data_IF_388079395264
#
_entry.id   IF_388079395264
#
_cell.length_a   1.000
_cell.length_b   1.000
_cell.length_c   1.000
_cell.angle_alpha   90.00
_cell.angle_beta   90.00
_cell.angle_gamma   90.00
#
_symmetry.space_group_name_H-M   'P 1'
#
loop_
_entity.id
_entity.type
_entity.pdbx_description
1 polymer ?
#
# COMPACT_ATOMS: atom_id res chain seq x y z
N UNK A 1 -5.03 -17.18 -5.08
CA UNK A 1 -4.48 -15.88 -5.27
C UNK A 1 -4.62 -15.57 -3.91
N UNK A 2 -3.99 -14.10 -3.60
CA UNK A 2 -3.51 -13.18 -2.57
C UNK A 2 -4.64 -12.38 -2.66
N UNK A 3 -4.60 -11.74 -1.48
CA UNK A 3 -5.49 -10.57 -0.90
C UNK A 3 -5.24 -9.48 -2.23
N UNK A 4 -5.85 -8.92 -2.21
CA UNK A 4 -5.45 -7.84 -3.18
C UNK A 4 -5.06 -6.21 -2.56
N UNK A 5 -3.66 -5.67 -2.84
CA UNK A 5 -3.34 -4.29 -1.96
C UNK A 5 -2.40 -3.45 -2.80
N UNK A 6 -2.89 -2.28 -2.36
CA UNK A 6 -2.28 -1.30 -3.36
C UNK A 6 -0.55 -1.25 -2.36
N UNK A 7 0.38 -0.77 -3.13
CA UNK A 7 1.47 -0.33 -2.50
C UNK A 7 2.14 1.20 -3.31
N UNK A 8 2.40 2.02 -2.35
CA UNK A 8 3.35 3.06 -2.23
C UNK A 8 4.99 3.16 -2.20
N UNK A 9 5.64 3.71 -2.88
CA UNK A 9 6.95 3.21 -2.75
C UNK A 9 7.49 4.28 -3.72
N UNK A 10 8.65 5.24 -3.47
CA UNK A 10 9.90 5.92 -3.98
C UNK A 10 10.84 5.20 -4.89
N UNK A 11 10.77 4.15 -4.70
CA UNK A 11 12.19 3.04 -5.69
C UNK A 11 11.20 1.86 -6.50
N UNK A 12 11.59 1.65 -7.24
CA UNK A 12 10.79 0.44 -7.77
C UNK A 12 11.49 -0.92 -7.67
N UNK A 13 13.12 -0.49 -6.86
CA UNK A 13 14.12 -1.38 -7.16
C UNK A 13 13.83 -1.93 -5.09
N UNK A 14 13.19 -1.40 -4.04
CA UNK A 14 12.63 -1.93 -3.00
C UNK A 14 10.99 -2.29 -3.44
N UNK A 15 10.51 -1.60 -4.23
CA UNK A 15 8.92 -2.25 -4.27
C UNK A 15 8.78 -3.80 -4.75
N UNK A 16 10.05 -4.00 -5.58
CA UNK A 16 9.93 -5.27 -6.26
C UNK A 16 10.57 -6.41 -5.08
N UNK A 17 11.00 -6.49 -4.64
CA UNK A 17 11.40 -6.80 -2.83
C UNK A 17 9.99 -7.24 -2.13
N UNK A 18 9.29 -6.22 -1.69
CA UNK A 18 7.83 -6.26 -1.18
C UNK A 18 6.70 -6.50 -1.71
N UNK A 19 6.99 -6.52 -2.86
CA UNK A 19 5.94 -6.91 -4.21
C UNK A 19 6.25 -8.53 -4.20
N UNK A 20 7.41 -9.04 -3.76
CA UNK A 20 7.82 -10.80 -4.49
C UNK A 20 7.44 -11.10 -2.93
N UNK A 21 8.05 -10.30 -1.81
CA UNK A 21 7.80 -11.40 -0.34
C UNK A 21 6.62 -11.08 0.05
N UNK A 22 5.36 -9.70 -0.31
CA UNK A 22 4.11 -10.00 0.06
C UNK A 22 3.46 -11.18 -0.91
N UNK A 23 4.09 -11.79 -1.46
CA UNK A 23 2.99 -13.29 -2.26
C UNK A 23 3.98 -14.28 -1.63
N UNK A 24 2.87 -15.38 -1.21
CA UNK A 24 1.65 -15.70 -1.86
C UNK A 24 0.24 -15.05 -1.36
N UNK A 25 0.40 -14.58 -0.10
CA UNK A 25 -0.27 -14.16 0.80
C UNK A 25 -1.08 -13.21 0.30
N UNK A 26 -0.31 -11.70 -0.13
CA UNK A 26 -1.15 -10.76 -0.09
C UNK A 26 -0.33 -10.51 -2.08
N UNK A 27 -1.21 -9.99 -3.03
CA UNK A 27 -0.85 -9.29 -4.49
C UNK A 27 -0.86 -8.35 -4.21
N UNK A 28 -0.39 -7.51 -4.80
CA UNK A 28 0.11 -5.86 -5.00
C UNK A 28 -0.46 -5.95 -6.21
N UNK A 29 -1.68 -5.26 -6.45
CA UNK A 29 -2.12 -4.91 -7.37
C UNK A 29 -1.74 -3.96 -8.34
N UNK A 30 -1.32 -2.53 -8.04
CA UNK A 30 -1.11 -1.37 -8.19
C UNK A 30 0.55 -1.04 -6.77
N UNK A 31 1.54 -0.26 -7.73
CA UNK A 31 2.51 0.56 -7.53
C UNK A 31 2.45 1.30 -7.76
N UNK A 32 2.42 2.14 -6.76
CA UNK A 32 2.53 4.17 -6.71
C UNK A 32 3.62 4.67 -6.81
N UNK A 33 4.19 5.66 -7.51
CA UNK A 33 5.60 5.93 -6.96
C UNK A 33 5.58 7.35 -6.12
N UNK A 34 4.45 8.07 -6.57
CA UNK A 34 4.74 9.62 -5.83
C UNK A 34 3.04 10.00 -5.18
N UNK A 35 3.10 10.57 -4.02
CA UNK A 35 1.68 11.14 -3.67
C UNK A 35 0.86 11.76 -4.88
N UNK A 36 1.00 12.83 -6.04
CA UNK A 36 0.46 13.07 -6.81
C UNK A 36 -0.25 12.32 -7.69
N UNK A 37 0.43 11.62 -8.16
CA UNK A 37 -0.34 10.26 -8.83
C UNK A 37 -0.40 9.47 -7.93
N UNK A 38 -0.76 9.16 -6.83
CA UNK A 38 -1.51 8.37 -5.89
C UNK A 38 -2.98 9.05 -5.42
N UNK A 39 -2.93 10.07 -5.96
CA UNK A 39 -4.22 10.91 -5.36
C UNK A 39 -4.92 11.31 -7.02
N UNK A 40 -4.33 10.46 -7.50
CA UNK A 40 -5.26 10.44 -9.08
C UNK A 40 -6.02 8.79 -9.10
N UNK A 41 -4.54 7.92 -9.08
CA UNK A 41 -4.59 6.41 -9.04
C UNK A 41 -5.12 5.62 -7.62
N UNK A 42 -4.94 5.88 -6.99
CA UNK A 42 -5.89 5.33 -6.05
C UNK A 42 -7.36 5.56 -5.56
N UNK A 43 -7.64 6.84 -6.09
CA UNK A 43 -9.15 6.97 -6.14
C UNK A 43 -10.05 6.17 -7.09
N UNK A 44 -8.87 6.25 -8.44
CA UNK A 44 -9.63 5.51 -9.35
C UNK A 44 -9.88 3.90 -9.58
N UNK A 45 -8.79 3.24 -8.70
CA UNK A 45 -8.65 1.86 -8.37
C UNK A 45 -9.98 1.31 -6.83
N UNK A 46 -10.34 2.18 -6.37
CA UNK A 46 -11.27 2.21 -4.81
C UNK A 46 -12.48 2.48 -6.13
N UNK A 47 -12.56 3.25 -6.86
CA UNK A 47 -13.75 3.36 -7.68
C UNK A 47 -14.27 1.96 -8.42
N UNK A 48 -13.15 1.46 -8.51
CA UNK A 48 -13.29 0.04 -9.63
C UNK A 48 -13.28 -0.03 -11.17
N UNK A 49 -12.41 1.51 -11.20
CA UNK A 49 -11.70 1.64 -12.71
C UNK A 49 -11.17 0.37 -12.88
N UNK A 50 -11.22 0.06 -14.30
CA UNK A 50 -10.48 -1.58 -14.81
C UNK A 50 -9.04 -1.08 -15.19
N UNK A 51 -8.56 0.62 -16.02
CA UNK A 51 -7.83 0.74 -16.49
C UNK A 51 -7.14 2.12 -15.42
N UNK A 52 -6.33 2.11 -14.58
CA UNK A 52 -6.31 3.58 -13.95
C UNK A 52 -5.08 3.92 -14.47
N UNK A 53 -4.64 5.34 -14.80
CA UNK A 53 -3.71 5.08 -14.87
C UNK A 53 -2.31 4.57 -14.11
N UNK A 54 -1.05 4.54 -14.38
CA UNK A 54 0.06 3.71 -14.28
C UNK A 54 1.77 4.56 -13.82
N UNK A 55 2.43 4.70 -13.14
CA UNK A 55 3.38 5.30 -13.51
C UNK A 55 4.90 4.07 -13.25
N UNK A 56 4.09 3.09 -13.05
CA UNK A 56 5.08 1.89 -12.50
C UNK A 56 4.25 0.77 -13.63
N UNK A 57 6.22 -0.46 -13.65
CA UNK A 57 5.50 -1.35 -14.27
C UNK A 57 5.31 -2.58 -13.28
N UNK A 58 5.62 -1.84 -11.95
CA UNK A 58 4.86 -3.21 -10.89
C UNK A 58 3.40 -3.25 -10.19
N UNK A 59 3.21 -4.43 -10.15
CA UNK A 59 2.02 -5.32 -9.48
C UNK A 59 1.78 -6.02 -10.54
N UNK A 60 0.19 -6.71 -10.52
CA UNK A 60 -0.58 -7.98 -11.28
C UNK A 60 -1.16 -6.99 -12.18
N UNK A 61 -1.82 -5.64 -11.57
CA UNK A 61 -2.79 -5.01 -12.35
C UNK A 61 -3.97 -5.81 -12.67
N UNK A 62 -4.36 -6.97 -11.67
CA UNK A 62 -5.25 -7.21 -11.22
C UNK A 62 -6.39 -6.48 -10.75
N UNK A 63 -7.27 -5.81 -11.43
CA UNK A 63 -8.58 -4.66 -11.04
C UNK A 63 -9.53 -5.53 -10.55
N UNK A 64 -9.47 -7.07 -11.31
CA UNK A 64 -10.90 -7.63 -10.82
C UNK A 64 -11.69 -7.59 -9.38
N UNK A 65 -10.96 -7.43 -8.57
CA UNK A 65 -11.00 -7.38 -7.12
C UNK A 65 -10.84 -6.36 -6.52
N UNK A 66 -11.46 -5.35 -5.79
CA UNK A 66 -11.51 -4.42 -5.42
C UNK A 66 -9.73 -4.64 -3.96
N UNK A 67 -8.99 -3.42 -3.50
CA UNK A 67 -8.09 -3.66 -2.65
C UNK A 67 -9.08 -3.69 -1.50
N UNK A 68 -8.13 -4.23 -0.36
CA UNK A 68 -8.38 -4.43 0.34
C UNK A 68 -7.67 -3.74 1.83
N UNK A 69 -6.52 -3.34 1.32
CA UNK A 69 -5.61 -1.97 2.12
C UNK A 69 -4.60 -1.22 1.18
N UNK A 70 -4.25 -0.09 1.79
CA UNK A 70 -3.18 0.77 0.86
C UNK A 70 -2.17 0.79 2.09
N UNK A 71 -1.02 0.07 1.42
CA UNK A 71 0.49 0.09 2.09
C UNK A 71 1.53 1.21 1.73
N UNK A 72 1.81 2.56 2.72
CA UNK A 72 2.80 3.26 2.28
C UNK A 72 3.86 3.30 2.92
N UNK A 73 5.29 3.36 1.82
CA UNK A 73 6.31 3.52 2.19
C UNK A 73 6.84 4.37 3.30
N UNK A 74 8.16 4.32 3.48
CA UNK A 74 8.46 5.66 4.34
C UNK A 74 8.86 6.80 3.33
N UNK A 75 9.43 6.49 2.30
CA UNK A 75 9.18 7.36 1.50
C UNK A 75 7.93 8.57 1.43
N UNK A 76 6.54 8.20 1.80
CA UNK A 76 5.55 9.26 1.64
C UNK A 76 5.29 10.20 3.55
N UNK A 77 5.66 11.36 3.23
CA UNK A 77 5.71 12.27 4.63
C UNK A 77 4.13 12.39 4.99
N UNK A 78 4.20 13.02 5.93
CA UNK A 78 2.48 13.03 5.82
C UNK A 78 1.40 13.92 5.15
N UNK A 79 2.07 14.99 4.61
CA UNK A 79 1.77 16.12 3.61
C UNK A 79 1.86 15.42 2.77
N UNK A 80 2.66 14.29 1.92
CA UNK A 80 2.12 13.55 0.88
C UNK A 80 0.87 12.35 1.47
N UNK A 81 1.01 11.60 2.35
CA UNK A 81 0.20 11.07 2.76
C UNK A 81 -1.31 11.61 2.82
N UNK A 82 -1.24 12.69 3.42
CA UNK A 82 -2.96 13.62 3.19
C UNK A 82 -3.08 13.69 1.86
N UNK A 83 -2.60 14.45 1.21
CA UNK A 83 -2.89 14.44 -0.55
C UNK A 83 -3.86 13.20 -1.15
N UNK A 84 -2.80 12.17 -0.72
CA UNK A 84 -3.88 10.73 -1.13
C UNK A 84 -4.72 10.76 -0.48
N UNK A 85 -4.61 11.30 0.99
CA UNK A 85 -5.83 9.87 1.92
C UNK A 85 -7.15 11.39 1.55
N UNK A 86 -6.97 12.71 1.47
CA UNK A 86 -7.98 13.43 0.65
C UNK A 86 -8.48 13.17 -0.36
N UNK A 87 -7.97 12.88 -1.39
CA UNK A 87 -8.42 12.49 -2.75
C UNK A 87 -9.12 10.75 -3.03
N UNK A 88 -9.24 9.95 -2.29
CA UNK A 88 -9.68 9.21 -1.41
C UNK A 88 -11.00 9.06 -0.61
N UNK A 89 -11.05 10.10 0.20
CA UNK A 89 -12.00 10.22 0.96
C UNK A 89 -14.01 10.10 1.32
N UNK A 90 -14.18 9.09 1.36
CA UNK A 90 -15.10 8.36 1.38
C UNK A 90 -15.77 7.72 0.03
N UNK A 91 -14.26 7.56 -0.53
CA UNK A 91 -15.08 6.00 -2.21
C UNK A 91 -15.11 5.19 -1.24
N UNK A 92 -13.96 4.33 -0.70
CA UNK A 92 -14.12 3.30 -0.13
C UNK A 92 -13.17 2.94 1.63
N UNK A 93 -13.94 2.61 2.39
CA UNK A 93 -13.22 2.20 3.65
C UNK A 93 -12.34 1.37 3.73
N UNK A 94 -11.24 1.59 3.41
CA UNK A 94 -9.84 0.53 3.46
C UNK A 94 -8.87 0.96 4.87
N UNK A 95 -8.22 0.27 5.28
CA UNK A 95 -6.92 0.72 6.51
C UNK A 95 -5.92 1.13 5.63
N UNK A 96 -5.24 1.88 6.04
CA UNK A 96 -3.59 2.25 5.45
C UNK A 96 -2.69 2.16 6.40
N UNK A 97 -2.10 1.37 5.65
CA UNK A 97 -0.70 0.82 6.97
C UNK A 97 0.20 1.68 6.57
N UNK A 98 1.40 2.28 7.47
CA UNK A 98 2.10 3.62 7.28
C UNK A 98 3.47 2.84 7.83
N UNK A 99 4.91 2.83 7.84
CA UNK A 99 5.76 2.40 8.47
C UNK A 99 6.04 3.71 9.49
N UNK A 100 6.22 3.00 11.00
CA UNK A 100 6.58 4.27 12.13
C UNK A 100 7.89 4.76 12.54
N UNK A 101 7.66 6.30 11.25
CA UNK A 101 8.98 6.94 11.47
C UNK A 101 10.03 7.34 12.89
N UNK A 102 9.28 6.85 13.52
CA UNK A 102 9.75 7.38 15.27
C UNK A 102 10.33 6.09 15.53
N UNK A 103 9.66 4.65 15.33
CA UNK A 103 10.63 3.79 15.70
C UNK A 103 12.40 3.86 14.89
N UNK A 104 13.11 3.37 15.37
CA UNK A 104 14.54 2.87 14.43
C UNK A 104 14.20 2.63 13.27
N UNK A 105 15.08 3.33 12.07
CA UNK A 105 14.58 3.33 10.72
C UNK A 105 15.42 1.73 10.28
N UNK A 106 14.54 0.91 9.40
CA UNK A 106 14.47 -0.05 8.92
C UNK A 106 16.27 -0.34 8.41
N UNK A 107 16.67 -1.47 8.43
CA UNK A 107 18.00 -1.48 7.94
C UNK A 107 17.72 -1.03 6.13
N UNK A 108 18.51 -0.02 5.99
CA UNK A 108 18.82 -0.09 4.07
C UNK A 108 19.30 -1.01 3.36
N UNK A 109 18.92 -0.74 2.59
CA UNK A 109 18.99 -1.61 1.09
C UNK A 109 18.14 -2.70 1.27
N UNK A 110 18.41 -4.12 0.39
CA UNK A 110 17.30 -5.18 0.58
C UNK A 110 16.59 -5.61 1.52
N UNK A 111 17.17 -5.39 2.70
CA UNK A 111 16.79 -5.79 4.22
C UNK A 111 15.39 -5.31 4.54
N UNK A 112 15.85 -4.04 4.35
CA UNK A 112 14.42 -2.96 3.98
C UNK A 112 13.39 -3.13 3.73
N UNK A 113 13.10 -3.62 2.88
CA UNK A 113 12.28 -4.80 1.92
C UNK A 113 11.30 -6.02 2.77
N UNK A 114 12.31 -6.60 2.87
CA UNK A 114 12.15 -8.00 3.73
C UNK A 114 11.58 -7.64 5.49
N UNK A 115 12.10 -6.13 5.53
CA UNK A 115 11.35 -6.31 7.27
C UNK A 115 10.25 -5.40 6.74
N UNK A 116 9.67 -4.77 6.19
CA UNK A 116 8.41 -4.03 5.55
C UNK A 116 7.56 -4.94 5.44
N UNK A 117 7.81 -6.09 4.80
CA UNK A 117 7.08 -7.28 4.45
C UNK A 117 6.29 -7.78 5.51
N UNK A 118 7.64 -7.98 6.60
CA UNK A 118 6.53 -8.83 7.35
C UNK A 118 6.13 -7.97 8.68
N UNK A 119 6.69 -6.74 8.76
CA UNK A 119 5.65 -5.77 9.82
C UNK A 119 4.02 -5.65 8.81
N UNK A 120 4.44 -5.56 7.86
CA UNK A 120 2.66 -5.64 6.64
C UNK A 120 1.83 -6.84 6.63
N UNK A 121 2.70 -7.65 6.75
CA UNK A 121 1.83 -8.94 6.92
C UNK A 121 1.03 -9.21 8.16
N UNK A 122 2.17 -8.94 9.44
CA UNK A 122 1.65 -8.97 10.74
C UNK A 122 0.64 -7.96 11.06
N UNK A 123 0.87 -6.65 10.44
CA UNK A 123 -0.49 -5.42 11.12
C UNK A 123 -1.55 -5.97 10.13
N UNK A 124 -1.77 -6.68 8.86
CA UNK A 124 -2.58 -6.82 7.99
C UNK A 124 -3.40 -7.85 8.98
N UNK A 125 -2.84 -8.98 9.22
CA UNK A 125 -3.54 -10.48 9.62
C UNK A 125 -3.65 -9.86 11.17
N UNK A 126 -3.50 -8.70 11.55
CA UNK A 126 -4.03 -8.34 12.81
C UNK A 126 -5.22 -7.72 12.48
N UNK A 127 -5.17 -6.37 11.63
CA UNK A 127 -6.38 -6.17 11.40
C UNK A 127 -7.75 -6.95 10.87
N UNK A 128 -7.64 -7.72 10.09
CA UNK A 128 -8.37 -8.82 9.86
C UNK A 128 -8.27 -9.43 10.85
N UNK A 129 -8.23 -10.08 11.86
CA UNK A 129 -9.00 -10.78 12.98
C UNK A 129 -9.16 -10.08 13.84
N UNK A 130 -9.17 -8.19 14.18
CA UNK A 130 -9.87 -7.49 14.61
C UNK A 130 -10.95 -6.87 13.85
N UNK A 131 -11.35 -7.34 12.58
CA UNK A 131 -12.78 -7.23 11.84
C UNK A 131 -12.42 -5.49 11.17
N UNK A 132 -11.15 -4.75 11.37
CA UNK A 132 -10.46 -3.40 10.74
C UNK A 132 -10.46 -3.42 9.77
N UNK A 133 -11.15 -4.33 8.66
CA UNK A 133 -10.55 -4.32 6.82
C UNK A 133 -10.98 -3.28 6.47
N UNK A 134 -12.22 -2.69 7.31
CA UNK A 134 -13.23 -1.49 6.18
C UNK A 134 -13.08 -0.72 7.59
N UNK A 135 -12.03 -0.27 8.42
CA UNK A 135 -11.70 1.46 8.67
C UNK A 135 -10.75 2.18 8.10
N UNK A 136 -11.79 3.45 7.63
CA UNK A 136 -10.86 4.64 6.44
C UNK A 136 -9.36 4.70 8.01
N UNK A 137 -8.97 3.87 8.46
CA UNK A 137 -7.71 4.45 9.64
C UNK A 137 -6.43 4.56 8.67
N UNK A 138 -5.45 4.91 9.07
CA UNK A 138 -4.12 5.08 9.38
C UNK A 138 -3.46 4.23 10.55
N UNK A 139 -2.87 2.96 10.43
CA UNK A 139 -2.35 2.26 11.06
C UNK A 139 -0.97 2.32 10.73
N UNK A 140 -0.20 2.50 12.18
CA UNK A 140 1.30 2.43 12.15
C UNK A 140 2.33 1.21 12.73
N UNK A 141 3.24 0.65 11.59
CA UNK A 141 3.80 -0.58 11.94
C UNK A 141 5.35 -0.59 12.22
#
# INVERSE_FOLDING_TARGET
MGIPIILCGKTEHIGQVVVAGLKPEYDVIHFVMSPESGAVQIPAILRGEQSPPSDSALGSKDYSKPPVAIVLGGGFDDAGVNVIKKASEGIKPVPWLRPDLTKPALPLGPEYGKAMVARVKELLAQLEKEGKMNEEKVHLF
#
